data_IF_356451429504
#
_entry.id   IF_356451429504
#
_cell.length_a   1.000
_cell.length_b   1.000
_cell.length_c   1.000
_cell.angle_alpha   90.00
_cell.angle_beta   90.00
_cell.angle_gamma   90.00
#
_symmetry.space_group_name_H-M   'P 1'
#
loop_
_entity.id
_entity.type
_entity.pdbx_description
1 polymer ?
#
# COMPACT_ATOMS: atom_id res chain seq x y z
N UNK A 1 19.01 -20.62 -13.83
CA UNK A 1 18.17 -20.50 -14.28
C UNK A 1 18.06 -19.59 -14.51
N UNK A 2 17.67 -20.02 -14.60
CA UNK A 2 17.16 -18.73 -14.48
C UNK A 2 16.98 -18.35 -14.94
N UNK A 3 17.02 -18.37 -14.87
CA UNK A 3 16.42 -17.80 -15.12
C UNK A 3 15.99 -17.64 -15.90
N UNK A 4 16.09 -17.57 -15.91
CA UNK A 4 15.03 -16.72 -15.81
C UNK A 4 14.86 -16.68 -16.28
N UNK A 5 14.81 -16.44 -16.19
CA UNK A 5 14.31 -16.18 -16.71
C UNK A 5 13.77 -15.37 -16.77
N UNK A 6 13.92 -15.28 -17.06
CA UNK A 6 13.41 -14.69 -17.28
C UNK A 6 12.62 -14.30 -17.42
N UNK A 7 12.86 -14.60 -17.86
CA UNK A 7 11.78 -13.76 -17.89
C UNK A 7 11.35 -13.25 -18.38
N UNK A 8 11.49 -13.06 -18.24
CA UNK A 8 10.94 -12.81 -18.50
C UNK A 8 10.13 -12.07 -18.76
N UNK A 9 10.15 -12.25 -18.82
CA UNK A 9 9.78 -11.17 -19.34
C UNK A 9 9.21 -10.86 -20.19
N UNK A 10 9.08 -11.00 -20.20
CA UNK A 10 8.16 -10.29 -20.85
C UNK A 10 8.01 -9.80 -21.13
N UNK A 11 8.31 -9.46 -21.31
CA UNK A 11 7.23 -9.22 -21.62
C UNK A 11 6.58 -8.33 -21.42
N UNK A 12 6.36 -7.54 -22.01
CA UNK A 12 5.76 -6.81 -21.57
C UNK A 12 5.33 -6.79 -21.31
N UNK A 13 4.69 -7.01 -21.30
CA UNK A 13 3.89 -6.63 -20.35
C UNK A 13 4.54 -6.85 -18.94
N UNK A 14 5.31 -7.40 -19.28
CA UNK A 14 5.38 -6.81 -18.33
C UNK A 14 5.80 -6.24 -17.51
N UNK A 15 4.84 -6.54 -17.09
CA UNK A 15 4.39 -5.51 -16.12
C UNK A 15 5.61 -5.66 -15.33
N UNK A 16 5.80 -4.59 -14.69
CA UNK A 16 6.93 -5.03 -13.76
C UNK A 16 6.05 -5.66 -12.60
N UNK A 17 7.12 -6.53 -12.31
CA UNK A 17 7.11 -6.98 -10.77
C UNK A 17 7.38 -5.98 -10.31
N UNK A 18 7.82 -5.23 -10.42
CA UNK A 18 8.83 -4.53 -9.26
C UNK A 18 7.93 -3.45 -8.64
N UNK A 19 6.40 -3.08 -9.30
CA UNK A 19 5.16 -2.21 -9.26
C UNK A 19 4.38 -2.88 -8.12
N UNK A 20 4.71 -3.99 -8.14
CA UNK A 20 4.11 -4.49 -6.64
C UNK A 20 4.75 -5.22 -5.98
N UNK A 21 5.90 -4.74 -5.95
CA UNK A 21 6.57 -4.90 -4.57
C UNK A 21 6.29 -4.29 -3.43
N UNK A 22 6.36 -4.95 -2.33
CA UNK A 22 5.71 -4.40 -0.80
C UNK A 22 6.63 -4.35 0.37
N UNK A 23 6.63 -2.64 0.74
CA UNK A 23 7.83 -2.51 1.08
C UNK A 23 7.09 -1.93 2.62
N UNK A 24 7.76 -2.24 4.12
CA UNK A 24 7.10 -1.83 5.24
C UNK A 24 6.56 -0.56 5.16
N UNK A 25 6.29 -0.06 6.48
CA UNK A 25 5.84 1.04 6.90
C UNK A 25 7.01 2.10 6.95
N UNK A 26 8.19 1.44 8.11
CA UNK A 26 9.16 2.41 8.27
C UNK A 26 9.41 3.00 6.91
N UNK A 27 9.87 1.58 5.58
CA UNK A 27 10.55 2.25 5.16
C UNK A 27 9.42 3.24 4.04
N UNK A 28 8.57 3.46 3.87
CA UNK A 28 7.41 4.46 3.52
C UNK A 28 7.29 5.71 4.21
N UNK A 29 7.79 5.51 5.52
CA UNK A 29 7.97 6.95 6.23
C UNK A 29 9.28 7.47 5.72
N UNK A 30 9.63 7.01 5.07
CA UNK A 30 11.37 7.56 4.70
C UNK A 30 11.37 8.02 3.58
N UNK A 31 10.12 7.60 2.47
CA UNK A 31 10.32 8.08 1.40
C UNK A 31 9.97 9.25 0.79
N UNK A 32 10.30 9.73 -0.60
CA UNK A 32 9.78 11.45 -0.69
C UNK A 32 8.56 11.75 -0.88
N UNK A 33 8.07 13.05 -0.56
CA UNK A 33 6.60 12.84 -1.26
C UNK A 33 6.24 12.57 -2.75
N UNK A 34 5.18 11.89 -2.86
CA UNK A 34 4.56 11.43 -4.25
C UNK A 34 5.39 10.23 -4.36
N UNK A 35 5.92 9.75 -4.03
CA UNK A 35 6.86 7.98 -4.14
C UNK A 35 5.80 6.98 -4.01
N UNK A 36 5.65 6.24 -5.08
CA UNK A 36 4.48 5.36 -5.04
C UNK A 36 5.07 4.16 -4.19
N UNK A 37 4.11 3.44 -3.60
CA UNK A 37 3.67 2.14 -2.67
C UNK A 37 3.18 1.37 -3.02
N UNK A 38 3.52 0.21 -2.19
CA UNK A 38 2.60 -1.03 -2.11
C UNK A 38 2.84 -1.42 -0.75
N UNK A 39 2.11 -1.24 0.10
CA UNK A 39 1.92 -2.16 1.70
C UNK A 39 0.93 -2.90 1.79
N UNK A 40 1.08 -3.77 2.90
CA UNK A 40 0.46 -5.14 3.34
C UNK A 40 0.05 -4.52 4.56
N UNK A 41 -0.84 -4.97 4.79
CA UNK A 41 -1.59 -4.81 6.75
C UNK A 41 -2.85 -4.68 6.63
N UNK A 42 -3.30 -3.93 8.29
CA UNK A 42 -4.50 -4.34 8.58
C UNK A 42 -4.88 -2.68 8.84
N UNK A 43 -6.36 -2.68 8.93
CA UNK A 43 -6.67 -1.54 9.52
C UNK A 43 -7.04 -1.60 10.62
N UNK A 44 -6.28 -0.91 11.66
CA UNK A 44 -6.24 -0.80 12.79
C UNK A 44 -7.37 0.18 13.37
N UNK A 45 -7.72 1.45 13.14
CA UNK A 45 -8.84 2.36 13.28
C UNK A 45 -9.31 2.92 12.49
N UNK A 46 -10.63 3.64 12.22
CA UNK A 46 -10.94 4.35 11.34
C UNK A 46 -10.93 6.13 11.99
N UNK A 47 -10.01 7.00 11.49
CA UNK A 47 -9.87 8.26 12.59
C UNK A 47 -10.90 8.99 12.25
N UNK A 48 -11.10 8.94 10.94
CA UNK A 48 -12.41 10.06 10.54
C UNK A 48 -12.80 10.39 9.06
N UNK A 49 -13.96 10.55 8.71
CA UNK A 49 -13.58 10.48 7.21
C UNK A 49 -13.63 9.88 6.28
N UNK A 50 -11.94 9.57 5.85
CA UNK A 50 -11.42 9.09 4.78
C UNK A 50 -9.69 8.43 5.41
N UNK A 51 -9.61 8.88 6.95
CA UNK A 51 -8.43 8.80 7.18
C UNK A 51 -8.46 7.72 8.03
N UNK A 52 -7.63 6.48 8.07
CA UNK A 52 -7.60 5.20 8.53
C UNK A 52 -6.04 5.13 9.16
N UNK A 53 -5.91 4.35 10.34
CA UNK A 53 -4.68 3.72 10.78
C UNK A 53 -4.41 2.43 10.00
N UNK A 54 -3.33 2.11 9.54
CA UNK A 54 -2.81 0.86 9.01
C UNK A 54 -1.56 0.32 9.96
N UNK A 55 -1.38 -0.72 9.94
CA UNK A 55 -0.61 -1.39 11.05
C UNK A 55 0.06 -2.54 9.52
N UNK A 56 1.07 -2.85 9.75
CA UNK A 56 2.09 -3.47 8.74
C UNK A 56 2.33 -4.78 9.58
N UNK A 57 2.87 -5.77 9.16
CA UNK A 57 3.34 -6.82 10.31
C UNK A 57 4.19 -6.64 10.94
N UNK A 58 5.04 -5.73 11.01
CA UNK A 58 6.04 -5.17 11.94
C UNK A 58 5.62 -4.51 13.04
N UNK A 59 4.14 -4.35 12.47
CA UNK A 59 3.67 -3.63 14.10
C UNK A 59 3.41 -2.01 14.07
N UNK A 60 4.15 -1.19 12.88
CA UNK A 60 4.36 0.11 12.32
C UNK A 60 3.46 0.66 11.72
N UNK A 61 2.43 1.77 12.10
CA UNK A 61 1.53 2.31 11.83
C UNK A 61 1.38 3.22 10.82
N UNK A 62 1.11 3.70 10.16
CA UNK A 62 0.94 4.92 9.24
C UNK A 62 -0.59 5.07 8.63
N UNK A 63 -0.97 6.40 8.84
CA UNK A 63 -2.10 7.00 8.34
C UNK A 63 -2.13 6.71 6.74
N UNK A 64 -3.34 6.06 6.85
CA UNK A 64 -3.78 6.06 4.94
C UNK A 64 -5.11 6.65 4.85
N UNK A 65 -5.65 7.39 3.51
CA UNK A 65 -6.56 8.15 3.61
C UNK A 65 -7.06 7.31 2.09
N UNK A 66 -8.46 6.61 2.35
CA UNK A 66 -9.06 5.88 1.31
C UNK A 66 -10.44 6.36 1.44
N UNK A 67 -10.40 7.07 -0.03
CA UNK A 67 -11.74 7.51 -0.34
C UNK A 67 -12.76 6.33 -0.48
N UNK A 68 -14.32 6.60 -0.80
CA UNK A 68 -14.60 5.59 -1.13
C UNK A 68 -14.83 5.05 -2.16
N UNK A 69 -14.73 5.12 -2.97
CA UNK A 69 -14.33 4.82 -4.52
C UNK A 69 -13.04 4.63 -4.62
N UNK A 70 -12.25 4.12 -3.81
CA UNK A 70 -11.59 3.46 -3.72
C UNK A 70 -11.16 2.54 -3.19
N UNK A 71 -12.14 2.15 -1.96
CA UNK A 71 -12.34 0.60 -1.42
C UNK A 71 -13.45 0.00 -2.86
N UNK A 72 -13.71 0.38 -3.62
CA UNK A 72 -14.45 -0.66 -4.99
C UNK A 72 -15.47 -1.72 -3.86
N UNK A 73 -15.01 -2.98 -4.12
CA UNK A 73 -16.31 -3.88 -3.75
C UNK A 73 -15.51 -4.95 -2.67
N UNK A 74 -14.58 -3.49 -1.68
CA UNK A 74 -13.69 -4.69 -1.19
C UNK A 74 -14.56 -4.19 0.26
N UNK A 75 -14.84 -5.45 1.05
CA UNK A 75 -15.41 -5.18 2.72
C UNK A 75 -14.17 -5.31 3.87
N UNK A 76 -13.94 -4.68 5.11
CA UNK A 76 -13.20 -5.04 6.15
C UNK A 76 -13.35 -5.36 7.00
N UNK A 77 -12.43 -5.83 7.89
CA UNK A 77 -12.30 -5.04 9.43
C UNK A 77 -11.08 -5.03 9.75
N UNK A 78 -10.74 -5.39 11.19
CA UNK A 78 -9.52 -5.00 11.91
C UNK A 78 -8.62 -6.43 12.18
N UNK A 79 -9.51 -7.47 11.04
CA UNK A 79 -8.38 -8.93 10.94
C UNK A 79 -8.44 -9.02 9.31
N UNK A 80 -8.96 -8.39 8.42
CA UNK A 80 -8.87 -8.32 6.95
C UNK A 80 -7.29 -7.83 6.71
N UNK A 81 -6.53 -8.90 6.14
CA UNK A 81 -5.04 -8.50 5.54
C UNK A 81 -5.44 -7.77 4.38
N UNK A 82 -4.91 -6.44 4.03
CA UNK A 82 -5.54 -5.85 2.90
C UNK A 82 -4.08 -5.91 2.00
N UNK A 83 -3.83 -5.23 0.87
CA UNK A 83 -2.43 -4.87 0.40
C UNK A 83 -3.36 -3.22 -0.39
N UNK A 84 -3.03 -2.11 -0.21
CA UNK A 84 -2.79 -1.13 -0.32
C UNK A 84 -1.81 -0.60 -1.92
N UNK A 85 -2.43 0.01 -2.94
CA UNK A 85 -0.97 0.75 -3.68
C UNK A 85 -1.55 2.69 -3.47
N UNK A 86 -0.49 3.13 -3.44
CA UNK A 86 -0.62 4.46 -3.06
C UNK A 86 0.44 5.13 -4.01
N UNK A 87 0.33 6.57 -3.19
CA UNK A 87 1.48 7.71 -2.99
C UNK A 87 1.72 7.96 -1.74
N UNK A 88 2.96 8.16 -1.51
CA UNK A 88 3.74 9.11 0.06
C UNK A 88 2.64 10.60 -0.21
N UNK A 89 2.27 11.03 0.72
CA UNK A 89 1.74 12.00 0.89
C UNK A 89 2.02 12.98 1.95
N UNK A 90 3.31 13.60 1.91
CA UNK A 90 4.30 14.38 2.88
C UNK A 90 4.15 15.74 3.10
N UNK A 91 3.75 16.57 3.84
CA UNK A 91 4.21 17.87 4.37
C UNK A 91 5.04 18.13 5.60
N UNK A 92 5.12 19.25 6.09
CA UNK A 92 6.12 19.65 6.85
C UNK A 92 5.94 19.00 7.97
N UNK A 93 4.99 18.47 8.52
CA UNK A 93 4.20 17.72 9.73
C UNK A 93 4.05 16.21 9.61
N UNK A 94 3.79 16.07 8.59
CA UNK A 94 2.85 14.35 8.49
C UNK A 94 3.20 13.86 7.00
N UNK A 95 3.13 12.40 7.56
CA UNK A 95 3.42 11.76 6.51
C UNK A 95 1.72 10.61 6.71
N UNK A 96 1.65 10.91 5.37
CA UNK A 96 0.27 9.72 5.27
C UNK A 96 0.20 9.14 3.77
N UNK A 97 -0.38 7.78 3.61
CA UNK A 97 -0.61 7.24 2.45
C UNK A 97 -1.84 7.88 1.72
N UNK A 98 -1.62 8.19 0.25
CA UNK A 98 -3.21 8.52 -0.89
C UNK A 98 -3.31 7.37 -1.38
N UNK A 99 -4.56 6.39 -0.79
CA UNK A 99 -4.43 5.38 -1.52
C UNK A 99 -5.36 5.13 -3.13
N UNK A 100 -4.71 4.47 -3.54
CA UNK A 100 -5.21 4.74 -5.38
C UNK A 100 -5.69 3.33 -5.35
N UNK A 101 -5.34 2.19 -4.47
CA UNK A 101 -6.19 1.03 -4.42
C UNK A 101 -6.06 0.06 -3.49
N UNK A 102 -7.29 -0.49 -3.53
CA UNK A 102 -6.93 -1.85 -1.90
C UNK A 102 -7.73 -3.20 -2.66
N UNK A 103 -6.77 -4.28 -1.88
CA UNK A 103 -7.53 -5.44 -2.51
C UNK A 103 -7.22 -6.36 -1.21
N UNK A 104 -7.95 -7.43 -0.97
CA UNK A 104 -7.74 -8.10 0.09
C UNK A 104 -6.79 -9.51 -0.17
N UNK A 105 -5.66 -9.61 0.77
CA UNK A 105 -4.90 -10.85 0.76
C UNK A 105 -4.89 -11.92 0.71
N UNK A 106 -5.37 -13.16 -0.07
CA UNK A 106 -5.77 -14.15 0.36
C UNK A 106 -4.95 -15.15 0.30
#
# INVERSE_FOLDING_TARGET
MASLVASIAMAGGFTSKHQSETISVKDALKLNDDAKVVLEGKIKSHIKSDKYEFVDKNSDVIVVEIDNKKWGNVTANEDTLLRIRGEVDKDFTKTKIDVGSVEVVK
#
